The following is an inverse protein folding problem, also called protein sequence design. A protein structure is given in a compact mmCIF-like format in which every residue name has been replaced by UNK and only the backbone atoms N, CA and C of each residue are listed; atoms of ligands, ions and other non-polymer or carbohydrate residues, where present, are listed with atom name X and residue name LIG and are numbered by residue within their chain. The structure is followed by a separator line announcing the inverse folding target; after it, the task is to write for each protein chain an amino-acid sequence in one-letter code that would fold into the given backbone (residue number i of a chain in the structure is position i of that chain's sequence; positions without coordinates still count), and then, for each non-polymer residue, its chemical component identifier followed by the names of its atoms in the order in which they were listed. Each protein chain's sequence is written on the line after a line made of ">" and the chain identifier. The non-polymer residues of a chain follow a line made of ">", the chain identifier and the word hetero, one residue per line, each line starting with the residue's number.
data_IF_305675629042
#
_entry.id   IF_305675629042
#
_cell.length_a   1.000
_cell.length_b   1.000
_cell.length_c   1.000
_cell.angle_alpha   90.00
_cell.angle_beta   90.00
_cell.angle_gamma   90.00
#
_symmetry.space_group_name_H-M   'P 1'
#
loop_
_entity.id
_entity.type
_entity.pdbx_description
1 polymer ?
#
# COMPACT_ATOMS: atom_id res chain seq x y z
N UNK A 1 14.60 38.22 35.36
CA UNK A 1 14.52 37.79 33.48
C UNK A 1 13.63 36.86 33.84
N UNK A 2 11.95 37.29 33.38
CA UNK A 2 10.83 36.52 32.64
C UNK A 2 10.91 35.75 31.66
N UNK A 3 11.04 34.22 32.23
CA UNK A 3 10.82 33.35 31.01
C UNK A 3 9.41 33.50 30.07
N UNK A 4 8.91 34.10 29.56
CA UNK A 4 8.40 33.98 28.58
C UNK A 4 7.70 32.20 28.54
N UNK A 5 7.14 31.87 28.80
CA UNK A 5 6.68 30.43 28.89
C UNK A 5 5.48 30.60 27.71
N UNK A 6 6.17 30.29 26.04
CA UNK A 6 5.16 30.03 25.15
C UNK A 6 3.99 29.31 25.66
N UNK A 7 3.05 29.76 26.13
CA UNK A 7 1.45 29.26 26.24
C UNK A 7 1.20 28.37 24.84
N UNK A 8 2.08 27.43 23.74
CA UNK A 8 2.09 26.86 22.65
C UNK A 8 1.21 25.48 23.38
N UNK A 9 -0.35 24.89 22.51
CA UNK A 9 -1.03 23.74 22.73
C UNK A 9 -0.31 23.05 21.56
N UNK A 10 0.25 21.65 22.15
CA UNK A 10 0.56 20.93 20.64
C UNK A 10 -1.01 20.52 19.95
N UNK A 11 -0.49 20.05 19.48
CA UNK A 11 -1.84 19.60 18.34
C UNK A 11 -1.09 18.31 17.88
N UNK A 12 -2.05 17.37 17.28
CA UNK A 12 -1.44 16.64 16.47
C UNK A 12 -1.39 16.56 14.96
N UNK A 13 -0.56 16.26 14.24
CA UNK A 13 0.04 16.81 13.12
C UNK A 13 -1.24 16.58 11.73
N UNK A 14 -1.50 17.56 11.11
CA UNK A 14 -2.67 17.14 9.57
C UNK A 14 -2.53 16.04 8.99
N UNK A 15 -3.72 14.91 9.18
CA UNK A 15 -3.84 13.99 8.43
C UNK A 15 -3.50 12.35 9.34
N UNK A 16 -2.91 13.03 10.44
CA UNK A 16 -2.27 12.23 11.97
C UNK A 16 -3.71 12.31 12.95
N UNK A 17 -4.32 11.29 13.01
CA UNK A 17 -5.60 11.19 14.15
C UNK A 17 -5.32 10.46 14.94
N UNK A 18 -5.61 10.71 16.49
CA UNK A 18 -5.78 9.81 17.34
C UNK A 18 -7.31 8.91 17.58
N UNK A 19 -6.99 7.68 17.62
CA UNK A 19 -7.81 7.37 18.28
C UNK A 19 -8.57 6.74 19.12
N UNK A 20 -9.70 7.62 19.78
CA UNK A 20 -10.25 7.89 21.28
C UNK A 20 -10.70 6.78 21.82
N UNK A 21 -10.42 6.33 22.82
CA UNK A 21 -11.48 5.53 23.69
C UNK A 21 -12.99 5.13 23.44
N UNK A 22 -13.68 6.41 22.37
CA UNK A 22 -15.28 5.51 21.89
C UNK A 22 -15.30 4.88 21.31
N UNK A 23 -13.74 5.41 20.50
CA UNK A 23 -14.15 4.99 18.59
C UNK A 23 -13.40 3.37 18.88
N UNK A 24 -12.56 2.96 19.82
CA UNK A 24 -11.75 2.10 20.00
C UNK A 24 -12.23 0.28 19.93
N UNK A 25 -13.56 0.70 20.36
CA UNK A 25 -14.84 -0.96 20.08
C UNK A 25 -15.18 -1.10 18.94
N UNK A 26 -15.10 -0.03 17.47
CA UNK A 26 -14.96 -0.53 16.58
C UNK A 26 -13.94 -0.98 15.73
N UNK A 27 -12.53 -0.34 16.11
CA UNK A 27 -11.69 -0.86 15.83
C UNK A 27 -11.21 -2.83 16.57
N UNK A 28 -11.66 -3.16 17.68
CA UNK A 28 -11.58 -3.63 18.57
C UNK A 28 -12.56 -5.06 17.19
N UNK A 29 -13.43 -4.67 16.64
CA UNK A 29 -14.43 -5.31 16.22
C UNK A 29 -13.94 -6.10 14.54
N UNK A 30 -13.42 -5.34 14.34
CA UNK A 30 -12.37 -5.21 13.16
C UNK A 30 -11.27 -6.17 12.97
N UNK A 31 -10.61 -5.59 13.98
CA UNK A 31 -9.29 -6.32 14.23
C UNK A 31 -9.63 -8.25 14.45
N UNK A 32 -10.53 -7.99 15.62
CA UNK A 32 -10.87 -9.50 15.63
C UNK A 32 -11.81 -10.29 14.91
N UNK A 33 -12.26 -9.60 14.16
CA UNK A 33 -13.15 -10.53 13.29
C UNK A 33 -11.89 -10.52 12.01
N UNK A 34 -10.85 -9.75 11.81
CA UNK A 34 -9.90 -10.15 10.90
C UNK A 34 -8.63 -11.35 11.24
N UNK A 35 -8.58 -11.44 12.35
CA UNK A 35 -7.85 -12.46 13.20
C UNK A 35 -8.19 -13.62 12.86
N UNK A 36 -9.60 -13.19 13.37
CA UNK A 36 -10.14 -14.64 13.19
C UNK A 36 -10.49 -15.76 11.87
N UNK A 37 -10.44 -14.70 11.01
CA UNK A 37 -10.88 -15.28 9.84
C UNK A 37 -9.55 -15.68 8.84
N UNK A 38 -8.31 -14.76 9.34
CA UNK A 38 -6.83 -15.17 8.62
C UNK A 38 -6.26 -16.17 9.17
N UNK A 39 -6.80 -16.63 10.76
CA UNK A 39 -6.35 -17.95 11.23
C UNK A 39 -7.28 -18.57 10.85
N UNK A 40 -8.60 -18.98 10.40
CA UNK A 40 -9.15 -20.09 9.35
C UNK A 40 -8.21 -20.72 8.11
N UNK A 41 -7.50 -19.24 7.40
CA UNK A 41 -7.00 -19.82 5.95
C UNK A 41 -5.17 -20.28 6.66
N UNK A 42 -5.43 -20.56 8.02
CA UNK A 42 -3.91 -20.93 8.07
C UNK A 42 -2.65 -19.53 7.84
N UNK A 43 -3.14 -18.06 7.86
CA UNK A 43 -2.22 -17.29 7.56
C UNK A 43 -1.79 -16.46 9.48
N UNK A 44 -0.48 -16.76 9.21
CA UNK A 44 0.44 -16.81 10.16
C UNK A 44 0.48 -15.02 10.20
N UNK A 45 0.72 -14.30 11.50
CA UNK A 45 1.03 -12.81 11.65
C UNK A 45 2.49 -12.57 11.58
N UNK A 46 3.07 -12.01 10.85
CA UNK A 46 4.66 -11.04 10.90
C UNK A 46 4.70 -9.62 11.31
N UNK A 47 4.94 -9.11 11.69
CA UNK A 47 5.27 -7.43 12.43
C UNK A 47 6.37 -7.32 11.87
N UNK A 48 6.75 -6.14 10.88
CA UNK A 48 7.95 -5.34 10.38
C UNK A 48 7.99 -3.97 11.33
N UNK A 49 9.38 -3.50 11.20
CA UNK A 49 9.16 -1.95 11.61
C UNK A 49 8.46 -1.34 10.90
N UNK A 50 8.29 0.11 11.26
CA UNK A 50 7.61 1.11 10.72
C UNK A 50 8.57 1.78 9.37
N UNK A 51 9.44 1.59 9.43
CA UNK A 51 10.71 2.12 8.82
C UNK A 51 11.98 1.40 8.56
N UNK A 52 12.23 1.57 7.21
CA UNK A 52 12.97 0.87 6.28
C UNK A 52 13.61 1.44 5.51
N UNK A 53 14.85 1.03 4.92
CA UNK A 53 15.62 2.11 3.78
C UNK A 53 15.21 2.40 2.79
N UNK A 54 15.27 3.56 2.50
CA UNK A 54 14.26 4.34 1.48
C UNK A 54 14.26 3.66 -0.04
N UNK A 55 15.89 2.84 -0.19
CA UNK A 55 15.24 1.91 -1.44
C UNK A 55 14.26 0.90 -1.27
N UNK A 56 14.23 0.39 -0.75
CA UNK A 56 13.40 -1.31 -0.55
C UNK A 56 12.16 -0.43 -1.01
N UNK A 57 11.34 0.65 -0.84
CA UNK A 57 9.96 0.85 -1.76
C UNK A 57 10.51 1.55 -2.68
N UNK A 58 11.32 2.23 -3.26
CA UNK A 58 11.71 3.07 -4.61
C UNK A 58 11.61 1.67 -5.88
N UNK A 59 12.51 0.69 -4.97
CA UNK A 59 12.54 -0.33 -5.95
C UNK A 59 11.15 -1.33 -6.17
N UNK A 60 10.17 -1.72 -5.44
CA UNK A 60 9.74 -1.96 -4.99
C UNK A 60 8.26 -2.11 -5.52
N UNK A 61 8.42 -0.70 -4.84
CA UNK A 61 6.42 -0.29 -5.77
C UNK A 61 6.85 0.84 -7.00
N UNK A 62 8.02 0.76 -7.36
CA UNK A 62 8.52 1.67 -8.49
C UNK A 62 8.73 3.27 -8.68
N UNK A 63 9.76 3.56 -9.17
CA UNK A 63 9.81 4.78 -9.22
C UNK A 63 9.15 6.26 -10.34
N UNK A 64 8.52 5.64 -10.73
CA UNK A 64 7.53 6.42 -11.05
C UNK A 64 5.71 6.29 -10.93
N UNK A 65 6.14 6.07 -9.57
CA UNK A 65 4.63 5.75 -8.98
C UNK A 65 4.79 7.25 -7.53
N UNK A 66 3.38 8.04 -7.91
CA UNK A 66 3.02 9.13 -7.02
C UNK A 66 3.33 8.73 -5.58
N UNK A 67 3.68 7.70 -5.44
CA UNK A 67 3.85 7.00 -3.79
C UNK A 67 5.04 7.47 -3.74
N UNK A 68 6.09 6.60 -4.70
CA UNK A 68 7.94 6.95 -4.53
C UNK A 68 8.21 8.56 -4.54
N UNK A 69 7.69 9.08 -5.66
CA UNK A 69 7.84 10.76 -6.66
C UNK A 69 7.93 11.80 -5.12
N UNK A 70 6.33 11.51 -4.86
CA UNK A 70 5.77 12.93 -3.98
C UNK A 70 5.40 12.27 -2.66
N UNK A 71 4.99 11.05 -2.23
CA UNK A 71 3.73 10.92 -1.36
C UNK A 71 5.15 10.15 -0.21
N UNK A 72 6.33 9.89 -0.34
CA UNK A 72 6.94 9.09 0.90
C UNK A 72 7.10 9.69 2.11
N UNK A 73 7.27 9.94 3.35
CA UNK A 73 7.62 10.56 4.35
C UNK A 73 8.92 9.29 4.46
N UNK A 74 9.72 10.36 4.00
CA UNK A 74 11.74 10.17 3.86
C UNK A 74 12.43 11.20 4.53
N UNK A 75 13.53 10.75 4.99
CA UNK A 75 14.69 11.56 5.80
C UNK A 75 15.57 10.71 6.16
N UNK A 76 16.73 11.64 6.25
CA UNK A 76 18.48 11.18 6.14
C UNK A 76 18.41 11.29 7.90
N UNK A 77 18.84 10.13 8.16
CA UNK A 77 19.66 9.93 9.60
C UNK A 77 20.43 10.54 10.27
N UNK A 78 20.23 11.36 10.73
CA UNK A 78 21.50 12.30 11.21
C UNK A 78 22.91 11.98 12.05
N UNK A 79 22.92 10.56 12.53
CA UNK A 79 23.99 10.08 12.99
C UNK A 79 24.78 9.41 12.07
N UNK A 80 24.23 8.86 11.22
CA UNK A 80 24.65 7.75 10.37
C UNK A 80 24.71 8.20 8.71
N UNK A 81 23.87 8.79 8.25
CA UNK A 81 23.35 9.20 7.18
C UNK A 81 22.53 8.46 6.06
N UNK A 82 22.33 7.47 7.13
CA UNK A 82 20.82 6.35 6.41
C UNK A 82 19.92 7.02 5.59
N UNK A 83 19.46 7.00 4.34
CA UNK A 83 17.94 7.37 4.19
C UNK A 83 16.92 6.58 4.21
N UNK A 84 16.40 6.59 5.36
CA UNK A 84 15.06 6.02 5.69
C UNK A 84 13.63 6.27 5.31
N UNK A 85 12.63 5.56 5.45
CA UNK A 85 11.41 5.86 5.19
C UNK A 85 10.29 5.06 6.45
N UNK A 86 9.49 5.79 6.39
CA UNK A 86 8.55 5.31 7.28
C UNK A 86 6.86 4.26 5.62
N UNK A 87 7.21 3.30 6.34
CA UNK A 87 6.30 2.47 5.38
C UNK A 87 5.36 3.28 4.50
N UNK A 88 4.90 3.33 3.18
CA UNK A 88 3.99 3.72 2.52
C UNK A 88 3.02 2.64 2.29
N UNK A 89 3.31 1.39 2.40
CA UNK A 89 2.16 -0.11 2.30
C UNK A 89 3.67 -0.96 3.00
N UNK A 90 2.72 -2.50 3.38
CA UNK A 90 3.35 -3.51 3.75
C UNK A 90 3.81 -4.44 3.20
N UNK A 91 3.68 -4.71 1.83
CA UNK A 91 4.11 -6.05 0.95
C UNK A 91 5.77 -6.29 0.73
N UNK A 92 6.45 -4.63 0.77
CA UNK A 92 7.72 -4.61 0.26
C UNK A 92 8.56 -4.92 1.62
N UNK A 93 8.11 -4.63 2.70
CA UNK A 93 8.41 -4.47 4.00
C UNK A 93 8.22 -6.73 4.38
N UNK A 94 7.25 -7.18 3.79
CA UNK A 94 6.78 -8.25 3.59
C UNK A 94 8.04 -9.61 3.14
N UNK A 95 8.08 -8.68 1.83
CA UNK A 95 9.34 -9.37 0.51
C UNK A 95 10.47 -9.36 1.62
N UNK A 96 11.06 -8.42 1.41
CA UNK A 96 12.04 -8.17 2.63
C UNK A 96 12.37 -8.94 3.48
N UNK A 97 11.83 -8.92 4.50
CA UNK A 97 11.18 -9.67 5.28
C UNK A 97 11.36 -11.94 5.18
N UNK A 98 11.18 -11.81 4.39
CA UNK A 98 10.85 -12.84 3.83
C UNK A 98 12.31 -13.81 3.38
N UNK A 99 12.69 -12.50 2.31
CA UNK A 99 14.49 -13.00 2.34
C UNK A 99 14.95 -13.13 2.79
N UNK A 100 14.97 -12.10 3.56
CA UNK A 100 16.26 -12.02 5.04
C UNK A 100 16.14 -12.94 6.14
N UNK A 101 15.11 -13.58 5.98
CA UNK A 101 15.01 -14.79 7.08
C UNK A 101 15.08 -16.13 6.12
N UNK A 102 14.99 -16.20 5.18
CA UNK A 102 14.93 -17.34 3.84
C UNK A 102 13.62 -18.38 4.43
N UNK A 103 12.55 -17.06 4.86
CA UNK A 103 11.11 -17.86 5.51
C UNK A 103 10.43 -19.19 4.40
N UNK A 104 10.67 -18.97 2.86
CA UNK A 104 10.51 -19.67 2.09
C UNK A 104 11.20 -20.98 1.76
N UNK A 105 12.49 -21.28 2.57
CA UNK A 105 13.22 -22.61 2.46
C UNK A 105 12.32 -23.74 2.95
N UNK A 106 11.71 -24.11 3.79
CA UNK A 106 10.89 -24.98 4.41
C UNK A 106 9.55 -25.19 3.50
N UNK A 107 9.10 -24.57 2.62
CA UNK A 107 7.81 -24.55 1.63
C UNK A 107 7.23 -23.28 1.53
N UNK A 108 5.83 -22.94 0.95
CA UNK A 108 4.66 -21.70 1.17
C UNK A 108 4.84 -20.90 2.32
N UNK A 109 4.94 -19.63 2.22
CA UNK A 109 4.13 -19.01 3.22
C UNK A 109 2.95 -18.27 3.30
N UNK A 110 2.07 -18.49 4.01
CA UNK A 110 0.54 -17.43 4.18
C UNK A 110 0.93 -16.32 5.42
N UNK A 111 1.12 -15.03 5.15
CA UNK A 111 1.31 -14.05 6.04
C UNK A 111 0.57 -12.97 6.14
N UNK A 112 0.02 -12.45 7.32
CA UNK A 112 -0.64 -11.48 7.25
C UNK A 112 0.21 -10.75 8.39
N UNK A 113 -0.30 -9.22 8.00
CA UNK A 113 0.73 -8.22 9.14
C UNK A 113 -0.80 -7.06 9.02
N UNK A 114 -0.56 -5.72 10.42
CA UNK A 114 -1.94 -5.16 10.48
C UNK A 114 -0.68 -4.11 11.39
N UNK A 115 -1.27 -2.98 10.98
CA UNK A 115 -0.98 -2.17 11.71
C UNK A 115 -0.54 0.04 10.64
N UNK A 116 0.27 0.96 10.89
CA UNK A 116 -0.17 2.40 10.32
C UNK A 116 1.03 2.53 9.23
N UNK A 117 0.38 2.87 8.21
CA UNK A 117 1.12 3.15 6.76
C UNK A 117 1.03 4.90 6.96
N UNK A 118 2.11 5.42 5.77
CA UNK A 118 2.22 6.60 6.03
C UNK A 118 2.38 7.10 4.30
N UNK A 119 1.51 8.21 3.63
CA UNK A 119 1.44 8.84 2.70
C UNK A 119 1.27 9.76 2.76
N UNK A 120 2.01 10.87 2.19
CA UNK A 120 2.03 12.62 2.34
C UNK A 120 1.22 12.98 1.18
N UNK A 121 -0.16 12.41 1.30
CA UNK A 121 -1.11 12.53 0.48
C UNK A 121 -2.25 13.74 0.32
N UNK A 122 -2.50 14.38 -0.33
CA UNK A 122 -3.50 15.36 0.31
C UNK A 122 -5.12 15.02 1.04
N UNK A 123 -5.18 15.50 2.27
CA UNK A 123 -5.79 14.98 2.96
C UNK A 123 -7.13 15.26 2.72
N UNK A 124 -8.24 14.43 2.81
CA UNK A 124 -9.74 14.15 1.99
C UNK A 124 -10.40 13.49 2.78
N UNK A 125 -11.25 12.99 2.40
CA UNK A 125 -12.72 11.92 2.83
C UNK A 125 -11.79 10.74 2.26
N UNK A 126 -11.73 9.63 3.42
CA UNK A 126 -11.16 8.69 2.96
C UNK A 126 -9.22 8.76 2.83
N UNK A 127 -9.09 9.74 3.05
CA UNK A 127 -7.51 9.70 2.38
C UNK A 127 -6.79 10.94 3.92
N UNK A 128 -6.18 10.10 4.59
CA UNK A 128 -5.03 10.42 5.75
C UNK A 128 -3.67 10.31 5.28
N UNK A 129 -2.69 10.66 6.10
CA UNK A 129 -1.45 11.02 6.39
C UNK A 129 -0.59 9.73 6.87
N UNK A 130 -1.35 9.59 7.69
CA UNK A 130 -1.33 8.01 8.57
C UNK A 130 -2.95 7.38 8.54
N UNK A 131 -2.31 6.28 7.95
CA UNK A 131 -3.74 5.35 8.21
C UNK A 131 -3.27 3.61 8.39
N UNK A 132 -4.49 3.19 8.58
CA UNK A 132 -3.88 1.63 8.92
C UNK A 132 -4.21 0.21 7.78
N UNK A 133 -3.43 -0.70 7.68
CA UNK A 133 -3.84 -1.47 6.65
C UNK A 133 -4.00 -2.68 7.37
N UNK A 134 -5.13 -3.60 6.88
CA UNK A 134 -5.36 -5.09 7.07
C UNK A 134 -4.10 -5.84 5.70
N UNK A 135 -3.17 -6.71 5.63
CA UNK A 135 -2.74 -6.97 4.28
C UNK A 135 -2.40 -8.57 4.36
N UNK A 136 -2.42 -9.59 3.34
CA UNK A 136 -2.18 -10.67 3.39
C UNK A 136 -0.98 -10.97 2.46
N UNK A 137 -0.24 -11.84 2.61
CA UNK A 137 1.22 -12.35 1.84
C UNK A 137 0.93 -14.02 1.55
N UNK A 138 1.01 -14.29 0.10
CA UNK A 138 1.52 -15.50 0.20
C UNK A 138 2.34 -16.01 -1.11
N UNK A 139 3.58 -16.69 -0.08
CA UNK A 139 4.66 -16.85 -1.13
C UNK A 139 4.68 -18.26 -1.31
N UNK A 140 5.71 -18.46 -2.53
CA UNK A 140 6.07 -20.07 -3.05
C UNK A 140 5.01 -20.38 -3.83
N UNK A 141 3.23 -19.93 -3.71
CA UNK A 141 2.29 -20.47 -4.19
C UNK A 141 2.58 -19.70 -5.83
N UNK A 142 2.52 -20.72 -6.80
CA UNK A 142 2.45 -20.31 -8.21
C UNK A 142 0.83 -20.41 -9.38
N UNK A 143 -0.01 -20.84 -8.67
CA UNK A 143 -1.67 -21.51 -8.79
C UNK A 143 -2.16 -20.23 -8.67
N UNK A 144 -3.41 -20.34 -9.56
CA UNK A 144 -4.87 -19.21 -9.31
C UNK A 144 -5.69 -19.54 -8.31
N UNK A 145 -5.69 -20.76 -7.84
CA UNK A 145 -6.12 -21.04 -6.68
C UNK A 145 -5.82 -20.32 -4.92
N UNK A 146 -4.55 -19.44 -5.27
CA UNK A 146 -3.85 -18.89 -4.42
C UNK A 146 -4.81 -17.35 -4.07
N UNK A 147 -4.91 -16.48 -5.39
CA UNK A 147 -5.38 -15.66 -5.86
C UNK A 147 -7.24 -15.86 -5.78
N UNK A 148 -7.61 -16.93 -5.98
CA UNK A 148 -8.68 -17.36 -5.77
C UNK A 148 -9.15 -17.05 -3.93
N UNK A 149 -8.55 -17.60 -3.28
CA UNK A 149 -8.09 -18.37 -1.82
C UNK A 149 -8.43 -16.81 -0.85
N UNK A 150 -7.76 -15.52 -1.75
CA UNK A 150 -7.33 -14.21 -0.78
C UNK A 150 -8.48 -13.58 -1.44
N UNK A 151 -8.98 -13.86 -2.56
CA UNK A 151 -10.62 -13.10 -3.02
C UNK A 151 -11.95 -13.46 -2.06
N UNK A 152 -11.39 -15.28 -1.49
CA UNK A 152 -12.85 -16.09 -1.15
C UNK A 152 -12.58 -15.02 0.24
N UNK A 153 -11.57 -15.29 0.72
CA UNK A 153 -11.14 -14.57 2.24
C UNK A 153 -11.79 -13.12 2.52
N UNK A 154 -11.50 -12.03 1.59
CA UNK A 154 -11.86 -11.15 1.35
C UNK A 154 -13.77 -10.95 1.60
N UNK A 155 -13.62 -11.61 0.71
CA UNK A 155 -15.24 -12.06 0.84
C UNK A 155 -16.09 -11.99 2.19
N UNK A 156 -15.72 -13.33 2.93
CA UNK A 156 -15.56 -13.26 4.18
C UNK A 156 -15.47 -12.59 5.03
N UNK A 157 -14.29 -11.80 5.33
CA UNK A 157 -14.05 -10.61 5.77
C UNK A 157 -15.44 -9.93 5.92
N UNK A 158 -15.73 -9.07 4.91
CA UNK A 158 -17.06 -7.71 4.37
C UNK A 158 -17.97 -8.62 5.66
N UNK A 159 -18.70 -9.98 5.21
CA UNK A 159 -19.60 -11.15 5.70
C UNK A 159 -19.89 -10.92 6.81
N UNK A 160 -18.36 -10.81 7.42
CA UNK A 160 -18.03 -11.27 9.02
C UNK A 160 -18.30 -10.06 9.85
N UNK A 161 -17.96 -8.74 8.81
CA UNK A 161 -18.06 -7.83 9.58
C UNK A 161 -19.85 -6.74 9.11
N UNK A 162 -20.96 -7.75 8.75
CA UNK A 162 -21.73 -7.66 8.37
C UNK A 162 -21.92 -6.71 7.38
N UNK A 163 -21.24 -6.32 6.23
CA UNK A 163 -21.42 -5.61 4.90
C UNK A 163 -21.44 -6.72 4.44
N UNK A 164 -21.97 -6.10 2.89
CA UNK A 164 -23.07 -6.81 2.53
C UNK A 164 -22.95 -5.89 0.78
N UNK A 165 -23.59 -4.79 0.83
CA UNK A 165 -23.16 -3.70 -0.31
C UNK A 165 -21.75 -3.55 -1.12
N UNK A 166 -21.20 -4.74 -1.14
CA UNK A 166 -20.01 -4.94 -1.86
C UNK A 166 -19.56 -5.42 -3.45
N UNK A 167 -18.99 -4.83 -4.23
CA UNK A 167 -18.65 -5.44 -5.72
C UNK A 167 -17.42 -6.14 -5.73
N UNK A 168 -17.05 -6.86 -6.44
CA UNK A 168 -15.99 -7.92 -6.79
C UNK A 168 -15.17 -7.12 -8.32
N UNK A 169 -14.09 -6.65 -8.41
CA UNK A 169 -13.90 -6.02 -9.95
C UNK A 169 -12.84 -6.54 -9.86
N UNK A 170 -12.56 -7.47 -10.85
CA UNK A 170 -10.87 -8.20 -11.33
C UNK A 170 -10.62 -8.13 -12.68
N UNK A 171 -9.23 -7.63 -12.86
CA UNK A 171 -8.47 -7.82 -13.77
C UNK A 171 -7.23 -8.92 -13.79
N UNK A 172 -6.66 -8.37 -14.92
CA UNK A 172 -4.96 -9.03 -15.17
C UNK A 172 -4.36 -7.97 -15.67
N UNK A 173 -3.36 -7.71 -15.51
CA UNK A 173 -1.99 -6.92 -16.32
C UNK A 173 -1.11 -7.74 -17.08
N UNK A 174 -0.99 -9.44 -17.52
CA UNK A 174 -0.88 -9.94 -18.20
C UNK A 174 0.52 -10.29 -17.35
N UNK A 175 1.24 -10.99 -18.14
CA UNK A 175 2.69 -11.27 -17.79
C UNK A 175 3.81 -10.27 -18.40
N UNK A 176 4.97 -10.77 -18.60
CA UNK A 176 6.06 -9.15 -18.90
C UNK A 176 5.79 -9.36 -20.42
N UNK A 177 5.62 -10.64 -21.32
CA UNK A 177 5.59 -9.84 -22.68
C UNK A 177 4.30 -9.47 -22.91
N UNK A 178 3.15 -9.42 -22.46
CA UNK A 178 1.82 -9.55 -23.03
C UNK A 178 1.93 -7.92 -22.62
N UNK A 179 2.75 -7.83 -21.38
CA UNK A 179 2.28 -6.12 -20.78
C UNK A 179 3.20 -5.09 -21.65
N UNK A 180 4.56 -5.63 -22.13
CA UNK A 180 5.40 -5.19 -22.66
C UNK A 180 4.83 -4.92 -24.59
N UNK A 181 4.02 -5.75 -25.21
CA UNK A 181 3.01 -5.52 -26.35
C UNK A 181 2.28 -4.82 -25.97
N UNK A 182 1.27 -4.67 -24.83
CA UNK A 182 0.13 -3.88 -24.53
C UNK A 182 0.63 -2.17 -24.62
N UNK A 183 2.00 -2.39 -23.71
CA UNK A 183 2.56 -1.20 -23.48
C UNK A 183 2.68 -0.17 -25.14
N UNK A 184 3.53 -1.11 -25.85
CA UNK A 184 3.68 -0.21 -27.12
C UNK A 184 1.94 -0.37 -27.93
N UNK A 185 0.94 -0.97 -28.39
CA UNK A 185 0.34 -0.75 -28.66
C UNK A 185 -1.38 0.85 -27.91
N UNK A 186 -0.95 0.93 -26.25
CA UNK A 186 -0.87 2.19 -25.63
C UNK A 186 -0.02 3.44 -26.50
N UNK A 187 0.96 3.65 -26.35
CA UNK A 187 2.30 4.68 -26.75
C UNK A 187 1.35 5.15 -28.45
N UNK A 188 1.01 4.09 -29.35
CA UNK A 188 0.70 4.35 -30.01
C UNK A 188 -0.36 4.91 -30.32
N UNK A 189 -1.80 4.68 -29.95
CA UNK A 189 -2.78 4.69 -29.92
C UNK A 189 -2.89 6.56 -29.27
N UNK A 190 -2.04 6.44 -27.74
CA UNK A 190 -1.89 7.86 -27.51
C UNK A 190 -1.31 8.92 -28.13
N UNK A 191 -0.51 8.43 -28.99
CA UNK A 191 0.17 9.44 -29.70
C UNK A 191 -0.50 9.76 -31.01
N UNK A 192 -1.21 9.18 -31.01
CA UNK A 192 -2.79 9.99 -32.19
C UNK A 192 -3.36 10.46 -32.04
N UNK A 193 -3.35 10.59 -30.55
CA UNK A 193 -4.14 11.62 -29.82
C UNK A 193 -3.82 12.46 -28.78
N UNK A 194 -2.74 12.82 -29.03
CA UNK A 194 -1.47 14.14 -28.14
C UNK A 194 -1.89 14.81 -27.63
N UNK A 195 -2.70 15.78 -28.78
CA UNK A 195 -3.20 16.81 -28.16
C UNK A 195 -4.12 17.16 -27.67
N UNK A 196 -4.90 15.50 -27.04
CA UNK A 196 -6.33 15.72 -26.12
C UNK A 196 -5.55 15.01 -24.83
N UNK A 197 -4.34 15.23 -24.76
CA UNK A 197 -3.70 14.75 -23.59
C UNK A 197 -3.07 15.89 -22.76
N UNK A 198 -3.67 15.70 -21.57
CA UNK A 198 -3.13 17.10 -20.74
C UNK A 198 -1.58 16.59 -20.03
N UNK A 199 -0.76 17.43 -19.81
CA UNK A 199 0.14 17.70 -18.96
C UNK A 199 0.74 16.05 -18.42
N UNK A 200 0.39 16.09 -17.36
CA UNK A 200 0.56 14.80 -16.37
C UNK A 200 0.51 13.19 -17.47
N UNK A 201 -0.24 13.51 -18.71
CA UNK A 201 -0.56 11.99 -19.28
C UNK A 201 0.68 11.75 -19.98
N UNK A 202 0.49 13.65 -20.84
CA UNK A 202 2.01 13.35 -21.89
C UNK A 202 3.50 13.21 -20.80
N UNK A 203 3.65 13.57 -19.68
CA UNK A 203 4.61 12.92 -19.26
C UNK A 203 5.11 11.40 -18.95
N UNK A 204 3.47 10.87 -18.77
CA UNK A 204 3.16 9.22 -18.57
C UNK A 204 3.56 8.72 -19.81
N UNK A 205 3.36 8.81 -20.88
CA UNK A 205 3.25 8.47 -22.29
C UNK A 205 4.26 7.44 -22.64
N UNK A 206 5.90 8.02 -22.54
CA UNK A 206 6.80 6.95 -22.62
C UNK A 206 7.12 6.16 -21.84
N UNK A 207 6.90 6.88 -20.09
CA UNK A 207 7.16 6.34 -18.66
C UNK A 207 6.68 5.09 -18.46
N UNK A 208 5.16 5.14 -18.45
CA UNK A 208 3.92 4.32 -17.63
C UNK A 208 2.87 4.78 -18.20
N UNK A 209 2.49 4.00 -19.69
CA UNK A 209 1.71 4.65 -20.22
C UNK A 209 -0.30 4.06 -19.59
N UNK A 210 0.21 2.70 -19.30
CA UNK A 210 -1.15 2.31 -18.44
C UNK A 210 -1.81 3.06 -17.07
N UNK A 211 -0.80 4.02 -16.53
CA UNK A 211 -1.49 4.73 -15.43
C UNK A 211 -2.35 6.63 -16.42
N UNK A 212 -2.24 6.62 -17.90
CA UNK A 212 -3.02 7.53 -18.14
C UNK A 212 -4.60 7.13 -18.12
N UNK A 213 -4.85 5.74 -18.34
CA UNK A 213 -6.16 4.89 -18.25
C UNK A 213 -6.82 5.25 -17.01
N UNK A 214 -5.80 5.57 -16.21
CA UNK A 214 -6.34 5.95 -14.72
C UNK A 214 -6.55 7.49 -14.57
N UNK A 215 -6.43 8.08 -15.10
CA UNK A 215 -6.46 9.67 -15.39
C UNK A 215 -7.70 9.97 -14.58
N UNK A 216 -7.81 11.03 -13.71
CA UNK A 216 -9.18 11.42 -13.32
C UNK A 216 -9.91 12.82 -14.08
N UNK A 217 -8.58 13.19 -15.30
CA UNK A 217 -9.04 14.65 -15.92
C UNK A 217 -9.73 13.95 -17.10
N UNK A 218 -10.89 13.71 -17.44
CA UNK A 218 -12.19 13.19 -18.40
C UNK A 218 -11.83 14.01 -19.75
#
# INVERSE_FOLDING_TARGET
>A
MSVSVSNTKFQSIKGFYDILPEATPLWFKLEDTARKILAQYGYNNIRMPLVEPTELFVRSVGEHTDIVEKEMYAWQDALNGDKLTLRPEGTAGCVRAVVEHSLTYNGPQRLWYMGPMFRHENVQKGRQRQFHQIGVEAFGFDGPDVDAEQIIMLARLWAGLGIHDVALHINSIGDAHERAAYRETLIQYFEQHADLLDDDAKRRLHTNPLRILDTKNP
#
